data_IF_017636256652
#
_entry.id   IF_017636256652
#
_cell.length_a   1.000
_cell.length_b   1.000
_cell.length_c   1.000
_cell.angle_alpha   90.00
_cell.angle_beta   90.00
_cell.angle_gamma   90.00
#
_symmetry.space_group_name_H-M   'P 1'
#
loop_
_entity.id
_entity.type
_entity.pdbx_description
1 polymer ?
#
# COMPACT_ATOMS: atom_id res chain seq x y z
N UNK A 1 65.11 12.01 -24.26
CA UNK A 1 64.75 11.80 -23.04
C UNK A 1 63.06 12.62 -22.87
N UNK A 2 61.79 11.87 -22.49
CA UNK A 2 60.83 11.67 -21.93
C UNK A 2 59.65 12.06 -22.74
N UNK A 3 58.77 12.03 -23.07
CA UNK A 3 57.57 10.28 -22.65
C UNK A 3 56.47 10.95 -23.15
N UNK A 4 55.78 10.36 -24.43
CA UNK A 4 54.83 10.33 -25.04
C UNK A 4 53.58 10.23 -23.96
N UNK A 5 52.43 10.87 -23.57
CA UNK A 5 51.44 10.06 -22.26
C UNK A 5 50.32 10.26 -23.57
N UNK A 6 49.87 9.30 -24.14
CA UNK A 6 48.49 8.93 -24.13
C UNK A 6 47.81 8.74 -23.24
N UNK A 7 46.67 9.46 -23.18
CA UNK A 7 45.51 9.41 -22.49
C UNK A 7 44.58 8.84 -23.11
N UNK A 8 44.53 7.99 -23.40
CA UNK A 8 43.14 7.04 -23.90
C UNK A 8 43.15 6.19 -22.99
N UNK A 9 41.90 6.11 -21.36
CA UNK A 9 41.67 5.28 -21.25
C UNK A 9 39.72 5.44 -21.13
N UNK A 10 38.99 5.04 -22.15
CA UNK A 10 37.61 4.87 -21.74
C UNK A 10 36.66 6.01 -20.56
N UNK A 11 35.86 6.55 -21.35
CA UNK A 11 34.52 7.41 -20.80
C UNK A 11 33.72 6.83 -21.76
N UNK A 12 33.52 5.42 -22.56
CA UNK A 12 32.26 5.57 -23.27
C UNK A 12 32.22 4.17 -22.43
N UNK A 13 31.70 4.00 -21.59
CA UNK A 13 30.59 3.46 -20.99
C UNK A 13 29.12 3.72 -21.78
N UNK A 14 28.63 3.13 -22.63
CA UNK A 14 27.28 3.69 -23.28
C UNK A 14 26.86 2.96 -21.57
N UNK A 15 25.35 3.84 -21.84
CA UNK A 15 24.86 3.35 -20.74
C UNK A 15 23.73 2.74 -21.76
N UNK A 16 24.02 1.32 -21.96
CA UNK A 16 23.22 0.59 -22.88
C UNK A 16 22.41 -0.33 -21.33
N UNK A 17 21.16 0.26 -21.79
CA UNK A 17 20.13 -0.23 -20.80
C UNK A 17 20.79 -0.67 -19.24
N UNK A 18 20.79 0.41 -18.53
CA UNK A 18 20.38 0.28 -17.00
C UNK A 18 19.27 0.01 -16.51
N UNK A 19 19.30 -2.14 -16.50
CA UNK A 19 18.14 -2.47 -16.54
C UNK A 19 17.47 -1.64 -15.28
N UNK A 20 15.77 -1.18 -16.07
CA UNK A 20 15.12 -0.18 -15.06
C UNK A 20 14.71 -0.93 -13.72
N UNK A 21 15.15 -0.34 -12.69
CA UNK A 21 14.75 -1.20 -11.55
C UNK A 21 13.16 -1.80 -11.27
N UNK A 22 12.61 -3.15 -11.53
CA UNK A 22 11.37 -3.19 -11.97
C UNK A 22 10.79 -2.46 -10.49
N UNK A 23 11.42 -2.26 -9.28
CA UNK A 23 10.29 -1.26 -8.43
C UNK A 23 10.11 -0.20 -9.10
N UNK A 24 10.46 0.63 -9.10
CA UNK A 24 9.93 1.64 -10.47
C UNK A 24 8.88 1.86 -10.90
N UNK A 25 8.05 0.59 -11.47
CA UNK A 25 7.13 0.35 -12.12
C UNK A 25 6.22 -0.37 -11.22
N UNK A 26 6.44 -0.64 -9.81
CA UNK A 26 5.78 -1.38 -9.42
C UNK A 26 5.10 -0.35 -8.39
N UNK A 27 3.76 -0.17 -7.68
CA UNK A 27 3.40 0.41 -6.85
C UNK A 27 2.68 -0.82 -5.57
N UNK A 28 3.44 -0.94 -4.30
CA UNK A 28 2.61 -2.06 -3.24
C UNK A 28 1.51 -0.68 -3.12
N UNK A 29 0.43 -1.79 -2.83
CA UNK A 29 -0.71 -1.29 -1.82
C UNK A 29 -0.96 -1.70 -0.90
N UNK A 30 -0.58 -1.65 0.39
CA UNK A 30 -0.90 -2.49 1.66
C UNK A 30 -1.38 -1.85 2.61
N UNK A 31 -2.81 -2.90 2.43
CA UNK A 31 -4.06 -2.58 3.32
C UNK A 31 -3.92 -3.30 4.89
N UNK A 32 -4.99 -3.08 5.73
CA UNK A 32 -5.23 -3.65 7.31
C UNK A 32 -4.17 -3.67 8.21
N UNK A 33 -3.07 -2.67 8.08
CA UNK A 33 -2.10 -1.73 8.31
C UNK A 33 -2.77 -0.78 10.00
N UNK A 34 -1.70 -0.81 10.55
CA UNK A 34 -0.66 -1.55 11.70
C UNK A 34 -0.86 -2.36 12.18
N UNK A 35 -0.10 -3.70 11.85
CA UNK A 35 -0.33 -5.20 12.70
C UNK A 35 0.77 -5.04 13.51
N UNK A 36 1.44 -6.45 14.35
CA UNK A 36 2.08 -6.61 14.58
C UNK A 36 3.63 -6.51 13.79
N UNK A 37 3.11 -6.92 12.53
CA UNK A 37 4.41 -7.20 11.59
C UNK A 37 4.91 -5.69 10.65
N UNK A 38 4.05 -5.13 11.08
CA UNK A 38 4.50 -3.78 9.95
C UNK A 38 5.55 -3.17 9.98
N UNK A 39 6.06 -3.54 11.41
CA UNK A 39 7.80 -2.53 11.59
C UNK A 39 9.15 -3.76 10.88
N UNK A 40 8.53 -4.79 10.84
CA UNK A 40 9.13 -5.89 9.84
C UNK A 40 9.20 -5.60 8.44
N UNK A 41 7.94 -5.25 8.04
CA UNK A 41 7.32 -4.94 6.68
C UNK A 41 8.32 -3.87 6.03
N UNK A 42 8.30 -2.45 7.15
CA UNK A 42 9.16 -1.40 6.75
C UNK A 42 10.16 -1.73 6.38
N UNK A 43 11.12 -2.36 7.46
CA UNK A 43 12.14 -2.91 7.64
C UNK A 43 12.61 -3.34 5.89
N UNK A 44 11.67 -4.19 5.68
CA UNK A 44 11.82 -4.77 3.98
C UNK A 44 11.67 -4.20 3.19
N UNK A 45 11.16 -3.15 3.17
CA UNK A 45 10.79 -2.35 1.94
C UNK A 45 11.70 -1.18 1.69
N UNK A 46 12.69 -0.64 2.94
CA UNK A 46 13.53 0.00 2.90
C UNK A 46 15.41 -0.96 2.89
N UNK A 47 14.90 -2.19 3.14
CA UNK A 47 15.98 -3.34 2.54
C UNK A 47 15.99 -3.60 1.17
N UNK A 48 14.97 -3.31 0.16
CA UNK A 48 15.01 -3.15 -0.91
C UNK A 48 14.56 -1.62 -1.69
N UNK A 49 14.85 -0.83 -1.05
CA UNK A 49 14.74 0.40 -1.41
C UNK A 49 13.55 0.62 -2.66
N UNK A 50 12.33 -0.08 -2.22
CA UNK A 50 10.82 0.57 -2.57
C UNK A 50 10.61 2.17 -2.18
N UNK A 51 10.62 2.34 -3.23
CA UNK A 51 10.18 3.74 -3.10
C UNK A 51 8.18 4.22 -3.67
N UNK A 52 7.93 3.43 -3.93
CA UNK A 52 6.27 3.64 -4.62
C UNK A 52 5.51 2.72 -3.51
N UNK A 53 5.26 2.88 -2.25
CA UNK A 53 4.09 2.08 -1.56
C UNK A 53 3.26 3.09 -0.90
N UNK A 54 1.79 2.34 -0.60
CA UNK A 54 0.98 3.13 -0.03
C UNK A 54 0.19 2.28 0.67
N UNK A 55 -0.15 2.41 2.20
CA UNK A 55 -0.74 2.16 3.17
C UNK A 55 -1.61 2.84 3.24
N UNK A 56 -2.80 1.87 3.04
CA UNK A 56 -4.38 2.09 3.93
C UNK A 56 -4.06 1.34 5.38
N UNK A 57 -4.87 2.45 6.49
CA UNK A 57 -4.58 2.50 7.37
C UNK A 57 -6.19 1.97 8.36
N UNK A 58 -6.54 0.83 8.89
CA UNK A 58 -7.88 1.15 10.14
C UNK A 58 -7.37 1.66 11.53
N UNK A 59 -8.34 2.64 11.35
CA UNK A 59 -8.36 3.30 12.73
C UNK A 59 -8.19 2.89 14.17
N UNK A 60 -8.87 1.84 14.44
CA UNK A 60 -9.15 1.00 15.59
C UNK A 60 -7.71 0.24 15.63
N UNK A 61 -6.90 0.11 14.57
CA UNK A 61 -5.51 -0.70 14.91
C UNK A 61 -4.61 0.05 15.14
N UNK A 62 -4.89 1.76 15.30
CA UNK A 62 -3.73 2.70 15.73
C UNK A 62 -4.59 2.93 17.81
N UNK A 63 -5.16 2.03 17.98
CA UNK A 63 -5.47 2.11 19.62
C UNK A 63 -5.36 1.46 20.19
N UNK A 64 -5.56 1.02 21.40
CA UNK A 64 -4.94 0.48 22.46
C UNK A 64 -6.17 -0.03 22.76
N UNK A 65 -6.02 -1.09 23.70
CA UNK A 65 -7.15 -1.51 24.56
C UNK A 65 -8.16 -0.69 25.41
N UNK A 66 -7.45 0.40 25.75
CA UNK A 66 -8.63 1.48 26.38
C UNK A 66 -8.82 2.20 25.61
N UNK A 67 -8.65 2.22 23.91
CA UNK A 67 -9.26 3.08 23.18
C UNK A 67 -8.17 4.32 22.83
N UNK A 68 -7.39 4.56 23.48
CA UNK A 68 -6.17 5.94 23.33
C UNK A 68 -5.37 5.20 21.84
N UNK A 69 -4.94 6.45 21.73
CA UNK A 69 -3.46 6.01 20.73
C UNK A 69 -2.39 5.45 21.40
N UNK A 70 -2.10 3.99 20.65
CA UNK A 70 -0.78 3.32 20.84
C UNK A 70 0.09 4.37 20.10
N UNK A 71 1.50 4.40 21.32
CA UNK A 71 2.14 5.01 20.59
C UNK A 71 3.20 4.40 19.67
N UNK A 72 3.36 3.43 20.23
CA UNK A 72 4.43 2.19 19.67
C UNK A 72 3.95 2.50 17.92
N UNK A 73 2.56 2.54 18.02
CA UNK A 73 1.94 2.59 15.93
C UNK A 73 1.65 3.55 15.65
N UNK A 74 1.82 4.68 16.39
CA UNK A 74 2.22 5.96 15.99
C UNK A 74 3.84 5.83 15.34
N UNK A 75 4.49 5.66 16.23
CA UNK A 75 5.40 5.98 15.85
C UNK A 75 5.89 4.86 14.70
N UNK A 76 5.62 3.91 14.16
CA UNK A 76 5.78 3.63 13.12
C UNK A 76 5.04 4.01 11.80
N UNK A 77 3.75 4.76 11.93
CA UNK A 77 2.99 5.29 10.98
C UNK A 77 3.98 6.46 10.75
N UNK A 78 4.26 7.11 11.78
CA UNK A 78 5.51 8.29 11.21
C UNK A 78 6.66 7.60 10.76
N UNK A 79 7.19 6.83 11.02
CA UNK A 79 7.64 6.04 10.21
C UNK A 79 7.45 5.93 8.56
N UNK A 80 6.57 5.22 8.49
CA UNK A 80 6.10 4.65 7.13
C UNK A 80 5.58 6.78 6.40
N UNK A 81 5.22 7.71 6.91
CA UNK A 81 5.41 8.61 6.28
C UNK A 81 7.07 9.64 6.34
N UNK A 82 7.82 9.62 6.56
CA UNK A 82 9.27 9.74 6.40
C UNK A 82 9.90 8.96 5.56
N UNK A 83 9.74 8.23 5.38
CA UNK A 83 10.27 6.93 3.93
C UNK A 83 9.86 7.72 3.00
N UNK A 84 8.33 8.88 3.08
CA UNK A 84 7.99 9.25 1.63
C UNK A 84 6.80 8.73 0.87
N UNK A 85 6.38 7.08 1.73
CA UNK A 85 5.30 6.18 1.41
C UNK A 85 3.92 7.43 1.69
N UNK A 86 2.99 6.93 1.22
CA UNK A 86 1.93 7.04 0.79
C UNK A 86 1.19 6.73 1.81
N UNK A 87 0.31 7.58 2.75
CA UNK A 87 -0.46 7.11 4.10
C UNK A 87 -2.09 6.90 3.68
N UNK A 88 -2.59 6.37 3.52
CA UNK A 88 -4.84 6.60 3.11
C UNK A 88 -5.38 5.60 3.88
N UNK A 89 -6.76 6.37 3.73
CA UNK A 89 -7.35 5.65 4.76
C UNK A 89 -8.54 4.46 4.91
N UNK A 90 -9.03 3.55 5.43
CA UNK A 90 -8.85 2.57 5.39
C UNK A 90 -9.96 2.13 5.91
N UNK A 91 -10.67 3.37 6.75
CA UNK A 91 -12.39 3.07 7.42
C UNK A 91 -11.59 2.90 9.12
N UNK A 92 -12.51 3.26 9.71
CA UNK A 92 -12.21 3.27 11.58
C UNK A 92 -12.07 2.15 12.03
N UNK A 93 -13.16 1.10 11.42
CA UNK A 93 -13.13 -0.55 12.19
C UNK A 93 -13.20 -1.46 10.65
N UNK A 94 -13.06 -1.24 9.54
CA UNK A 94 -13.59 -2.14 8.54
C UNK A 94 -14.37 -2.95 8.57
N UNK A 95 -15.56 -2.59 8.44
CA UNK A 95 -17.06 -2.91 8.49
C UNK A 95 -16.71 -4.15 7.05
N UNK A 96 -17.59 -5.20 7.44
CA UNK A 96 -17.52 -6.83 6.12
C UNK A 96 -18.85 -6.04 5.60
N UNK A 97 -18.29 -5.33 4.32
CA UNK A 97 -19.50 -5.69 3.33
C UNK A 97 -19.47 -6.45 2.42
N UNK A 98 -20.04 -7.80 3.31
CA UNK A 98 -20.54 -8.60 3.04
C UNK A 98 -22.46 -8.14 1.95
N UNK A 99 -23.20 -9.15 1.92
CA UNK A 99 -24.19 -8.38 1.44
C UNK A 99 -25.33 -7.96 2.31
N UNK A 100 -25.03 -8.01 3.69
CA UNK A 100 -25.34 -7.85 4.44
C UNK A 100 -25.02 -6.17 5.22
N UNK A 101 -23.32 -6.38 4.88
CA UNK A 101 -23.02 -4.57 5.30
C UNK A 101 -23.08 -4.14 4.25
N UNK A 102 -23.31 -3.81 3.31
CA UNK A 102 -23.62 -3.26 1.76
C UNK A 102 -25.20 -2.41 2.03
N UNK A 103 -26.64 -3.83 2.69
CA UNK A 103 -27.49 -3.21 2.67
C UNK A 103 -28.14 -2.33 3.70
N UNK A 104 -26.67 -2.67 4.80
CA UNK A 104 -26.92 -1.98 6.31
C UNK A 104 -26.12 -0.30 5.45
N UNK A 105 -25.37 -0.36 5.08
CA UNK A 105 -24.53 1.06 4.81
C UNK A 105 -25.34 1.91 3.29
N UNK A 106 -26.41 1.44 2.48
CA UNK A 106 -27.42 1.81 2.09
C UNK A 106 -28.55 2.55 2.64
N UNK A 107 -29.11 1.56 3.36
CA UNK A 107 -29.89 1.87 4.72
C UNK A 107 -29.40 3.11 5.49
N UNK A 108 -28.21 3.39 5.89
CA UNK A 108 -27.13 4.04 7.35
C UNK A 108 -26.36 4.80 6.52
N UNK A 109 -26.41 5.86 5.12
CA UNK A 109 -25.12 6.37 4.92
C UNK A 109 -24.23 6.89 5.87
N UNK A 110 -24.94 7.46 6.83
CA UNK A 110 -24.12 8.61 7.52
C UNK A 110 -22.87 7.10 8.48
N UNK A 111 -23.18 6.02 8.63
CA UNK A 111 -21.85 5.44 8.96
C UNK A 111 -20.66 5.46 8.37
N UNK A 112 -21.11 5.46 6.74
CA UNK A 112 -19.54 5.75 5.79
C UNK A 112 -18.53 7.27 6.29
N UNK A 113 -19.75 7.78 6.72
CA UNK A 113 -18.63 9.43 7.59
C UNK A 113 -18.06 9.31 8.12
N UNK A 114 -19.10 8.27 9.72
CA UNK A 114 -18.19 7.99 10.65
C UNK A 114 -17.26 7.10 10.62
N UNK A 115 -17.04 6.23 9.97
CA UNK A 115 -15.98 5.15 9.28
C UNK A 115 -14.99 5.99 9.07
N UNK A 116 -15.00 6.78 8.01
CA UNK A 116 -14.40 7.92 7.39
C UNK A 116 -13.65 8.45 8.22
N UNK A 117 -14.28 9.64 8.53
CA UNK A 117 -14.14 10.81 9.54
C UNK A 117 -13.19 10.37 10.80
N UNK A 118 -13.89 9.34 11.44
CA UNK A 118 -13.39 8.98 12.82
C UNK A 118 -11.80 7.90 12.70
N UNK A 119 -11.56 7.38 11.38
CA UNK A 119 -9.91 7.32 10.84
C UNK A 119 -8.99 8.34 10.51
N UNK A 120 -9.79 9.65 10.01
CA UNK A 120 -9.39 10.63 9.58
C UNK A 120 -8.62 11.34 10.83
N UNK A 121 -9.38 11.27 11.59
CA UNK A 121 -9.59 12.51 13.06
C UNK A 121 -7.61 11.44 13.64
N UNK A 122 -8.06 10.33 14.33
CA UNK A 122 -6.55 9.69 14.56
C UNK A 122 -5.70 9.58 13.38
N UNK A 123 -5.58 9.75 12.33
CA UNK A 123 -4.58 10.06 11.29
C UNK A 123 -3.84 11.32 11.48
N UNK A 124 -4.78 12.08 11.79
CA UNK A 124 -4.41 13.70 12.19
C UNK A 124 -3.85 13.69 12.96
N UNK A 125 -4.06 13.45 14.43
CA UNK A 125 -3.35 13.80 15.62
C UNK A 125 -2.12 13.10 15.61
N UNK A 126 -1.78 11.63 14.83
CA UNK A 126 -0.62 11.36 14.51
C UNK A 126 0.47 11.50 14.01
N UNK A 127 0.02 12.07 12.73
CA UNK A 127 0.46 12.47 11.38
C UNK A 127 0.87 14.01 11.55
N UNK A 128 0.10 14.96 11.84
CA UNK A 128 -0.37 16.46 11.80
C UNK A 128 -0.73 16.40 10.43
N UNK A 129 -1.16 15.90 9.75
CA UNK A 129 -1.66 16.08 7.95
C UNK A 129 -2.94 15.27 7.83
N UNK A 130 -4.01 15.60 7.34
CA UNK A 130 -5.35 14.53 6.52
C UNK A 130 -4.47 14.04 5.68
N UNK A 131 -4.92 11.95 5.63
CA UNK A 131 -4.40 11.88 4.35
C UNK A 131 -5.35 11.68 3.30
N UNK A 132 -5.46 12.08 2.00
CA UNK A 132 -5.76 12.37 0.83
C UNK A 132 -6.73 11.03 0.05
N UNK A 133 -6.05 9.72 0.31
CA UNK A 133 -6.75 8.92 -0.26
C UNK A 133 -7.33 7.89 0.60
N UNK A 134 -8.76 7.11 0.21
CA UNK A 134 -9.52 6.46 1.14
C UNK A 134 -9.20 5.04 -0.44
N UNK A 135 -9.14 3.85 0.42
CA UNK A 135 -9.82 2.40 0.43
C UNK A 135 -10.77 1.69 0.91
N UNK A 136 -11.81 1.30 0.07
CA UNK A 136 -12.74 0.79 0.80
C UNK A 136 -12.59 -0.59 1.04
N UNK A 137 -12.94 -0.90 2.50
CA UNK A 137 -12.59 -2.13 2.95
C UNK A 137 -13.27 -3.45 2.05
N UNK A 138 -13.04 -4.64 1.44
CA UNK A 138 -13.29 -5.10 0.29
C UNK A 138 -14.16 -5.28 -0.79
N UNK A 139 -14.11 -4.19 -1.65
CA UNK A 139 -14.68 -3.84 -2.52
C UNK A 139 -13.47 -2.78 -3.28
N UNK A 140 -12.71 -3.05 -4.35
CA UNK A 140 -12.12 -2.31 -5.41
C UNK A 140 -12.49 -1.28 -5.78
N UNK A 141 -11.73 -0.03 -5.89
CA UNK A 141 -12.02 1.09 -6.67
C UNK A 141 -12.98 0.73 -7.91
N UNK A 142 -14.25 1.45 -8.26
CA UNK A 142 -14.56 1.93 -9.45
C UNK A 142 -15.22 0.25 -10.07
N UNK A 143 -15.46 -0.66 -8.87
CA UNK A 143 -16.26 -1.34 -9.11
C UNK A 143 -17.12 -2.12 -8.01
N UNK A 144 -18.85 -1.71 -8.39
CA UNK A 144 -19.89 -1.72 -7.27
C UNK A 144 -19.79 -1.10 -6.29
N UNK A 145 -18.91 -0.21 -5.84
CA UNK A 145 -19.13 0.84 -5.09
C UNK A 145 -20.51 1.33 -4.49
N UNK A 146 -21.21 1.42 -3.34
CA UNK A 146 -22.10 2.16 -3.44
C UNK A 146 -22.26 3.37 -3.57
N UNK A 147 -23.40 4.08 -4.02
CA UNK A 147 -23.23 5.44 -4.04
C UNK A 147 -23.16 6.46 -3.23
N UNK A 148 -23.76 6.20 -1.95
CA UNK A 148 -23.64 6.79 -1.06
C UNK A 148 -22.11 6.87 -0.01
N UNK A 149 -21.33 5.54 -0.61
CA UNK A 149 -20.21 5.94 -0.01
C UNK A 149 -19.00 7.04 -0.95
N UNK A 150 -19.43 7.00 -2.45
CA UNK A 150 -18.75 8.03 -3.15
C UNK A 150 -19.15 9.22 -2.69
N UNK A 151 -20.63 9.67 -2.68
CA UNK A 151 -21.35 10.60 -2.30
C UNK A 151 -20.16 11.35 -0.81
N UNK A 152 -19.83 10.20 0.24
CA UNK A 152 -19.50 10.60 1.01
C UNK A 152 -18.03 11.04 1.65
N UNK A 153 -17.47 10.25 0.46
CA UNK A 153 -15.96 10.41 -0.12
C UNK A 153 -15.49 11.62 -1.05
N UNK A 154 -16.56 12.15 -1.76
CA UNK A 154 -16.20 13.32 -2.06
C UNK A 154 -16.50 14.56 -1.66
N UNK A 155 -17.94 14.65 -0.37
CA UNK A 155 -17.87 14.88 0.78
C UNK A 155 -16.72 15.58 1.91
N UNK A 156 -15.73 14.73 1.92
CA UNK A 156 -14.88 14.47 2.84
C UNK A 156 -13.29 14.97 1.96
N UNK A 157 -13.52 15.62 0.73
CA UNK A 157 -12.85 15.95 -0.42
C UNK A 157 -11.39 15.06 0.13
N UNK A 158 -11.86 13.60 -0.31
CA UNK A 158 -11.01 12.69 -0.49
C UNK A 158 -11.48 11.79 -1.82
N UNK A 159 -10.02 10.94 -2.19
CA UNK A 159 -9.58 10.59 -3.43
C UNK A 159 -9.85 8.87 -3.41
N UNK A 160 -10.53 8.17 -3.63
CA UNK A 160 -10.52 6.83 -4.07
C UNK A 160 -8.92 6.13 -4.39
N UNK A 161 -7.86 5.16 -4.21
CA UNK A 161 -7.48 5.13 -4.59
C UNK A 161 -7.36 4.40 -6.05
N UNK A 162 -6.55 4.06 -7.05
CA UNK A 162 -7.08 3.75 -8.42
C UNK A 162 -7.24 2.35 -8.19
N UNK A 163 -7.17 1.73 -7.30
CA UNK A 163 -7.38 0.37 -7.61
C UNK A 163 -6.46 -0.30 -7.61
N UNK A 164 -6.07 -1.44 -7.53
CA UNK A 164 -5.52 -2.55 -7.96
C UNK A 164 -5.12 -3.45 -9.46
N UNK A 165 -3.91 -3.18 -10.03
CA UNK A 165 -3.99 -4.20 -11.53
C UNK A 165 -3.68 -5.83 -10.79
N UNK A 166 -3.15 -6.34 -10.06
CA UNK A 166 -2.54 -7.62 -9.59
C UNK A 166 -3.09 -7.83 -7.86
N UNK A 167 -4.34 -8.23 -7.69
CA UNK A 167 -4.94 -9.36 -6.44
C UNK A 167 -4.06 -10.27 -6.23
N UNK A 168 -3.02 -10.34 -4.91
CA UNK A 168 -1.98 -11.07 -4.69
C UNK A 168 -2.85 -12.37 -4.04
N UNK A 169 -4.17 -12.34 -3.35
CA UNK A 169 -5.03 -13.41 -3.18
C UNK A 169 -4.70 -13.62 -1.75
N UNK A 170 -3.71 -12.65 -1.28
CA UNK A 170 -3.40 -13.39 0.46
C UNK A 170 -4.02 -13.11 1.13
N UNK A 171 -5.51 -12.31 1.50
CA UNK A 171 -6.67 -12.54 1.89
C UNK A 171 -7.78 -13.46 2.00
N UNK A 172 -7.14 -14.69 0.81
CA UNK A 172 -8.58 -15.40 0.82
C UNK A 172 -8.18 -16.73 1.62
N UNK A 173 -8.73 -17.03 3.13
CA UNK A 173 -8.65 -18.10 3.37
C UNK A 173 -9.12 -19.62 2.27
N UNK A 174 -7.66 -20.75 2.86
CA UNK A 174 -7.73 -22.10 2.22
C UNK A 174 -7.40 -21.60 0.46
N UNK A 175 -7.59 -20.65 0.04
CA UNK A 175 -7.06 -21.12 -1.26
C UNK A 175 -5.83 -20.75 -1.54
N UNK A 176 -5.06 -20.95 -2.90
CA UNK A 176 -3.61 -20.84 -2.86
C UNK A 176 -3.42 -19.36 -3.36
N UNK A 177 -2.64 -18.68 -2.63
CA UNK A 177 -1.91 -17.35 -2.82
C UNK A 177 -1.46 -17.25 -3.93
N UNK A 178 -1.57 -16.64 -5.16
CA UNK A 178 -0.51 -16.10 -6.37
C UNK A 178 0.92 -16.25 -5.63
N UNK A 179 1.81 -17.43 -6.97
CA UNK A 179 3.35 -17.07 -6.71
C UNK A 179 3.83 -16.39 -6.69
N UNK A 180 5.60 -15.81 -6.10
CA UNK A 180 5.53 -14.51 -6.99
C UNK A 180 6.11 -14.65 -8.00
N UNK A 181 6.54 -15.82 -8.26
CA UNK A 181 6.95 -16.05 -9.95
C UNK A 181 5.33 -15.37 -10.92
N UNK A 182 4.12 -15.95 -10.59
CA UNK A 182 2.97 -15.88 -11.47
C UNK A 182 2.67 -14.16 -11.31
N UNK A 183 3.49 -13.47 -10.36
CA UNK A 183 3.21 -12.01 -9.96
C UNK A 183 4.80 -11.28 -10.58
N UNK A 184 5.47 -12.01 -10.57
CA UNK A 184 7.12 -11.23 -11.76
C UNK A 184 6.36 -11.57 -13.09
N UNK A 185 5.83 -12.81 -13.73
CA UNK A 185 5.34 -12.91 -15.03
C UNK A 185 4.01 -11.66 -15.47
N UNK A 186 3.72 -11.41 -14.40
CA UNK A 186 2.53 -10.35 -14.62
C UNK A 186 2.77 -8.97 -14.93
N UNK A 187 3.62 -9.06 -14.17
CA UNK A 187 4.32 -7.53 -13.97
C UNK A 187 5.41 -7.35 -15.21
N UNK A 188 6.21 -7.99 -15.84
CA UNK A 188 7.00 -8.40 -17.46
C UNK A 188 5.92 -8.14 -18.26
N UNK A 189 4.75 -8.59 -18.02
CA UNK A 189 3.80 -8.54 -19.39
C UNK A 189 3.01 -7.27 -19.34
N UNK A 190 3.12 -6.28 -18.25
CA UNK A 190 2.38 -5.27 -17.94
C UNK A 190 3.04 -3.77 -19.10
N UNK A 191 2.28 -2.88 -19.52
CA UNK A 191 2.92 -1.62 -20.12
C UNK A 191 2.52 -0.56 -18.83
N UNK A 192 3.97 0.24 -18.36
CA UNK A 192 3.50 1.35 -17.22
C UNK A 192 3.78 0.60 -15.82
N UNK A 193 2.77 1.56 -15.10
CA UNK A 193 2.87 1.34 -13.92
C UNK A 193 2.02 0.31 -13.33
N UNK A 194 2.10 -0.55 -12.19
CA UNK A 194 1.31 -1.48 -11.56
C UNK A 194 0.49 -1.36 -10.30
N UNK A 195 -0.66 -1.70 -9.60
CA UNK A 195 -0.75 -1.71 -8.71
C UNK A 195 -0.64 -3.24 -8.02
N UNK A 196 0.18 -3.70 -7.11
CA UNK A 196 -0.24 -4.38 -6.26
C UNK A 196 -1.04 -4.95 -5.13
N UNK A 197 -1.59 -5.47 -4.83
CA UNK A 197 -2.90 -5.38 -3.50
C UNK A 197 -2.15 -6.57 -2.94
N UNK A 198 -1.78 -6.29 -1.33
CA UNK A 198 -1.14 -6.75 -0.37
C UNK A 198 -1.77 -6.62 0.83
N UNK A 199 -1.65 -6.92 1.99
CA UNK A 199 -2.28 -6.77 3.02
C UNK A 199 -0.93 -6.91 4.63
N UNK A 200 -1.17 -5.89 5.36
CA UNK A 200 -0.36 -6.30 6.46
C UNK A 200 -0.13 -7.62 7.59
N UNK A 201 0.81 -8.53 6.59
CA UNK A 201 0.73 -9.40 7.43
C UNK A 201 1.83 -10.85 7.64
N UNK A 202 2.14 -11.34 8.57
CA UNK A 202 3.31 -12.42 9.10
C UNK A 202 4.14 -12.21 7.53
N UNK A 203 3.78 -13.06 6.37
CA UNK A 203 4.01 -13.21 5.16
C UNK A 203 4.81 -12.76 4.48
N UNK A 204 3.55 -11.18 4.11
CA UNK A 204 3.66 -9.79 3.27
C UNK A 204 5.76 -9.79 3.41
N UNK A 205 6.37 -9.75 3.84
CA UNK A 205 7.76 -9.41 4.01
C UNK A 205 8.44 -10.59 3.33
N UNK A 206 8.55 -12.05 3.43
CA UNK A 206 9.10 -12.73 2.83
C UNK A 206 8.57 -12.83 1.60
N UNK A 207 7.17 -12.17 1.03
CA UNK A 207 6.72 -12.61 -0.35
C UNK A 207 7.14 -11.28 -1.08
N UNK A 208 7.32 -10.70 -0.50
CA UNK A 208 8.30 -9.20 -1.10
C UNK A 208 9.81 -9.59 -1.80
N UNK A 209 10.45 -10.42 -0.37
CA UNK A 209 11.93 -10.70 -0.83
C UNK A 209 11.44 -11.75 -2.44
N UNK A 210 10.60 -12.74 -2.20
CA UNK A 210 10.60 -13.42 -3.67
C UNK A 210 10.21 -13.03 -4.57
N UNK A 211 8.76 -12.02 -4.83
CA UNK A 211 9.07 -10.90 -5.63
C UNK A 211 10.13 -10.47 -6.37
N UNK A 212 11.12 -9.93 -5.62
CA UNK A 212 12.19 -9.47 -6.05
C UNK A 212 13.21 -10.25 -6.62
N UNK A 213 13.22 -11.30 -6.02
CA UNK A 213 14.23 -12.74 -6.89
C UNK A 213 13.61 -13.13 -7.76
N UNK A 214 12.19 -13.19 -8.11
CA UNK A 214 11.38 -13.62 -9.25
C UNK A 214 11.34 -12.62 -10.16
N UNK A 215 11.78 -11.06 -9.99
CA UNK A 215 11.82 -10.25 -11.25
C UNK A 215 13.46 -10.29 -11.38
N UNK A 216 14.68 -10.69 -10.64
CA UNK A 216 15.86 -10.55 -11.49
C UNK A 216 16.21 -11.96 -12.16
N UNK A 217 15.42 -12.98 -11.79
CA UNK A 217 15.40 -14.10 -12.83
C UNK A 217 14.31 -14.16 -14.05
#
# INVERSE_FOLDING_TARGET
MRRIWLILVAFLSLSLGAEKNPWERIILRIDDGPSSYTEKLVETLRKFKIKNVMFFIIGENLLNKQGKIDEKKAEILKKIAKEGWEIGNHTMHHPLLDKKGKDYFVEHPEEWEKEIEGCQEILFKILGFYPKFFASPGIPAGKGLPEELKETVKRLNLEFDSGWGIDSQDSRKGKKRLSAQEIAERIKKTKGKIIILLHDKKETSEFIEKIDEALKG
#
